data_IF_495844706150
#
_entry.id   IF_495844706150
#
_cell.length_a   1.000
_cell.length_b   1.000
_cell.length_c   1.000
_cell.angle_alpha   90.00
_cell.angle_beta   90.00
_cell.angle_gamma   90.00
#
_symmetry.space_group_name_H-M   'P 1'
#
loop_
_entity.id
_entity.type
_entity.pdbx_description
1 polymer ?
#
# COMPACT_ATOMS: atom_id res chain seq x y z
N UNK A 1 -24.67 8.58 -39.59
CA UNK A 1 -23.98 10.10 -39.46
C UNK A 1 -22.64 10.10 -38.86
N UNK A 2 -22.27 9.33 -37.45
CA UNK A 2 -21.38 9.32 -36.83
C UNK A 2 -20.48 8.15 -37.57
N UNK A 3 -20.98 7.07 -37.47
CA UNK A 3 -20.64 5.65 -38.17
C UNK A 3 -20.16 5.96 -39.85
N UNK A 4 -21.16 6.34 -40.36
CA UNK A 4 -20.65 6.85 -41.85
C UNK A 4 -19.56 7.89 -41.98
N UNK A 5 -19.23 8.67 -40.83
CA UNK A 5 -17.93 9.44 -41.61
C UNK A 5 -16.52 8.61 -41.04
N UNK A 6 -16.41 7.82 -39.93
CA UNK A 6 -15.69 7.19 -39.50
C UNK A 6 -15.70 5.85 -40.68
N UNK A 7 -16.68 5.10 -41.42
CA UNK A 7 -15.98 4.17 -42.63
C UNK A 7 -15.76 5.15 -43.68
N UNK A 8 -15.72 6.65 -43.76
CA UNK A 8 -16.09 7.06 -44.44
C UNK A 8 -13.84 7.53 -44.50
N UNK A 9 -13.93 7.98 -43.37
CA UNK A 9 -12.29 7.84 -43.01
C UNK A 9 -11.12 6.84 -42.95
N UNK A 10 -11.75 6.04 -42.38
CA UNK A 10 -11.10 4.67 -42.40
C UNK A 10 -11.80 3.12 -42.65
N UNK A 11 -11.67 3.19 -44.14
CA UNK A 11 -12.62 1.85 -44.55
C UNK A 11 -12.13 0.32 -44.25
N UNK A 12 -11.04 0.49 -44.06
CA UNK A 12 -10.39 -1.03 -43.43
C UNK A 12 -10.83 -1.23 -41.97
N UNK A 13 -11.42 -0.66 -41.35
CA UNK A 13 -11.60 -0.71 -39.48
C UNK A 13 -13.14 -1.13 -39.85
N UNK A 14 -13.57 -2.23 -39.37
CA UNK A 14 -14.77 -2.51 -38.91
C UNK A 14 -15.28 -2.07 -37.45
N UNK A 15 -16.19 -1.18 -37.44
CA UNK A 15 -16.84 -0.47 -36.16
C UNK A 15 -17.64 -1.76 -35.86
N UNK A 16 -17.43 -2.27 -34.07
CA UNK A 16 -17.88 -3.32 -33.51
C UNK A 16 -18.95 -2.72 -32.04
N UNK A 17 -18.71 -1.60 -31.67
CA UNK A 17 -19.31 -0.61 -30.98
C UNK A 17 -19.75 0.22 -30.79
N UNK A 18 -20.56 1.20 -30.45
CA UNK A 18 -20.50 2.24 -29.84
C UNK A 18 -20.67 2.90 -28.34
N UNK A 19 -19.23 3.36 -27.61
CA UNK A 19 -19.69 3.57 -26.31
C UNK A 19 -20.23 5.13 -26.22
N UNK A 20 -21.24 5.40 -25.27
CA UNK A 20 -21.98 6.79 -24.95
C UNK A 20 -21.58 6.84 -23.61
N UNK A 21 -20.86 8.09 -23.38
CA UNK A 21 -21.00 8.56 -22.06
C UNK A 21 -20.97 9.82 -22.18
N UNK A 22 -21.55 10.25 -21.00
CA UNK A 22 -21.98 11.51 -20.40
C UNK A 22 -20.96 12.95 -20.16
N UNK A 23 -20.96 13.71 -20.75
CA UNK A 23 -19.97 14.54 -21.62
C UNK A 23 -19.43 15.36 -19.99
N UNK A 24 -18.35 14.86 -19.49
CA UNK A 24 -18.08 15.95 -18.51
C UNK A 24 -17.28 17.20 -18.91
N UNK A 25 -18.24 17.84 -18.52
CA UNK A 25 -18.23 19.84 -19.01
C UNK A 25 -18.48 20.38 -17.62
N UNK A 26 -17.06 20.74 -17.04
CA UNK A 26 -16.83 21.94 -16.00
C UNK A 26 -15.80 23.06 -16.52
N UNK A 27 -16.56 24.10 -17.14
CA UNK A 27 -15.82 25.37 -17.19
C UNK A 27 -14.49 25.68 -16.27
N UNK A 28 -14.43 25.05 -15.05
CA UNK A 28 -13.77 25.28 -14.07
C UNK A 28 -12.44 24.14 -13.69
N UNK A 29 -12.83 22.47 -14.26
CA UNK A 29 -12.20 21.44 -14.04
C UNK A 29 -10.57 21.67 -14.29
N UNK A 30 -10.12 21.20 -13.45
CA UNK A 30 -8.96 20.88 -13.36
C UNK A 30 -8.77 19.29 -13.97
N UNK A 31 -7.65 19.17 -14.71
CA UNK A 31 -7.40 17.92 -15.45
C UNK A 31 -6.02 17.21 -14.22
N UNK A 32 -5.96 16.44 -13.91
CA UNK A 32 -4.84 15.46 -13.01
C UNK A 32 -4.85 14.44 -13.64
N UNK A 33 -3.63 13.92 -13.20
CA UNK A 33 -3.03 12.25 -13.81
C UNK A 33 -2.86 11.77 -12.11
N UNK A 34 -3.53 10.38 -12.29
CA UNK A 34 -2.99 9.35 -11.26
C UNK A 34 -2.88 8.32 -11.77
N UNK A 35 -2.22 7.81 -10.97
CA UNK A 35 -2.08 5.94 -11.58
C UNK A 35 -1.27 5.25 -10.73
N UNK A 36 -0.27 3.57 -11.23
CA UNK A 36 0.10 2.67 -11.04
C UNK A 36 0.83 2.61 -11.91
N UNK A 37 2.53 3.00 -11.82
CA UNK A 37 3.62 2.45 -12.88
C UNK A 37 4.55 1.35 -12.48
N UNK A 38 4.74 0.54 -13.00
CA UNK A 38 5.97 -0.12 -12.66
C UNK A 38 7.28 0.25 -12.83
N UNK A 39 8.42 0.21 -11.62
CA UNK A 39 9.91 0.07 -12.00
C UNK A 39 10.13 -1.60 -11.48
N UNK A 40 11.33 -1.36 -12.05
CA UNK A 40 12.06 -3.20 -12.27
C UNK A 40 12.37 -3.40 -11.38
N UNK A 41 12.46 -2.31 -10.12
CA UNK A 41 13.33 -2.19 -8.71
C UNK A 41 12.63 -2.50 -7.60
N UNK A 42 11.54 -1.21 -7.44
CA UNK A 42 10.83 -0.64 -6.43
C UNK A 42 9.42 -1.20 -6.56
N UNK A 43 9.35 -2.12 -7.97
CA UNK A 43 7.77 -2.47 -8.09
C UNK A 43 6.65 -2.03 -8.44
N UNK A 44 5.55 -1.88 -7.75
CA UNK A 44 4.51 -1.04 -8.69
C UNK A 44 4.93 0.84 -7.56
N UNK A 45 4.78 1.65 -7.96
CA UNK A 45 4.44 3.15 -7.53
C UNK A 45 3.29 3.84 -7.82
N UNK A 46 2.61 4.28 -7.11
CA UNK A 46 1.76 5.48 -7.04
C UNK A 46 2.39 6.94 -8.06
N UNK A 47 1.59 6.92 -8.65
CA UNK A 47 2.05 8.25 -9.51
C UNK A 47 0.83 9.57 -9.62
N UNK A 48 1.06 10.77 -9.19
CA UNK A 48 0.28 12.02 -9.48
C UNK A 48 0.82 13.16 -9.84
N UNK A 49 0.01 13.77 -10.46
CA UNK A 49 0.16 15.13 -11.21
C UNK A 49 -1.22 15.65 -12.05
N UNK A 50 -0.44 17.02 -12.73
CA UNK A 50 -1.30 17.62 -13.91
C UNK A 50 -1.57 16.34 -14.70
N UNK A 51 -2.71 17.02 -15.26
CA UNK A 51 -3.10 15.76 -16.25
C UNK A 51 -3.52 16.52 -17.65
N UNK A 52 -4.05 15.53 -18.36
CA UNK A 52 -4.77 16.38 -19.87
C UNK A 52 -3.22 16.40 -20.86
N UNK A 53 -3.38 16.84 -21.70
CA UNK A 53 -2.79 17.06 -22.73
C UNK A 53 -1.26 17.96 -22.55
N UNK A 54 -1.29 18.40 -21.07
CA UNK A 54 -0.28 19.70 -20.59
C UNK A 54 0.75 18.64 -19.63
N UNK A 55 0.20 17.09 -19.67
CA UNK A 55 1.39 16.25 -18.82
C UNK A 55 2.88 16.35 -19.43
N UNK A 56 3.21 16.06 -20.58
CA UNK A 56 3.93 15.90 -21.30
C UNK A 56 5.07 17.38 -21.20
N UNK A 57 4.37 18.75 -20.88
CA UNK A 57 4.93 19.95 -20.98
C UNK A 57 5.38 20.42 -19.52
N UNK A 58 4.81 19.77 -18.55
CA UNK A 58 5.04 20.30 -17.38
C UNK A 58 5.83 19.49 -16.27
N UNK A 59 5.99 18.23 -17.15
CA UNK A 59 6.23 17.14 -16.26
C UNK A 59 6.20 17.08 -14.61
N UNK A 60 5.18 17.36 -13.87
CA UNK A 60 4.58 17.89 -12.98
C UNK A 60 4.00 16.08 -12.36
N UNK A 61 5.06 15.35 -12.42
CA UNK A 61 5.06 14.26 -11.53
C UNK A 61 5.64 13.76 -10.24
N UNK A 62 4.83 13.29 -9.60
CA UNK A 62 5.60 12.68 -8.47
C UNK A 62 4.97 11.45 -8.05
N UNK A 63 6.04 10.32 -7.51
CA UNK A 63 6.16 9.48 -7.31
C UNK A 63 6.23 8.79 -6.00
N UNK A 64 5.31 7.87 -5.39
CA UNK A 64 4.99 7.50 -4.23
C UNK A 64 5.15 5.47 -3.84
N UNK A 65 6.07 4.56 -2.93
CA UNK A 65 5.62 3.18 -2.88
C UNK A 65 4.21 3.23 -2.06
N UNK A 66 3.59 2.05 -2.47
CA UNK A 66 2.61 1.93 -1.79
C UNK A 66 3.18 0.68 -0.64
N UNK A 67 2.35 0.28 0.44
CA UNK A 67 0.87 1.14 1.23
C UNK A 67 0.95 2.72 1.09
N UNK A 68 0.01 3.51 0.98
CA UNK A 68 -0.01 4.34 1.16
C UNK A 68 -1.08 4.93 2.20
N UNK A 69 -0.74 5.75 3.05
CA UNK A 69 -2.08 6.56 4.10
C UNK A 69 -2.10 8.27 4.30
N UNK A 70 -2.85 8.72 4.91
CA UNK A 70 -3.51 9.69 4.02
C UNK A 70 -2.37 10.83 4.23
N UNK A 71 -2.14 10.41 5.28
CA UNK A 71 -0.37 11.61 5.48
C UNK A 71 0.80 11.57 4.56
N UNK A 72 1.04 10.22 4.01
CA UNK A 72 1.74 10.21 2.67
C UNK A 72 1.03 10.46 1.77
N UNK A 73 -0.16 10.30 1.64
CA UNK A 73 -0.61 10.69 0.22
C UNK A 73 -0.49 12.61 0.50
N UNK A 74 -1.25 12.51 1.19
CA UNK A 74 -1.13 14.08 1.51
C UNK A 74 0.76 15.09 0.94
N UNK A 75 1.88 14.10 1.57
CA UNK A 75 3.21 14.67 1.33
C UNK A 75 3.58 14.27 -0.20
N UNK A 76 2.68 13.84 -1.13
CA UNK A 76 3.09 13.61 -2.63
C UNK A 76 2.06 14.30 -3.04
N UNK A 77 0.87 14.28 -2.68
CA UNK A 77 0.33 15.81 -3.53
C UNK A 77 0.78 17.22 -3.18
N UNK A 78 1.59 17.32 -1.98
CA UNK A 78 1.83 18.97 -1.70
C UNK A 78 3.01 19.03 -2.05
N UNK A 79 3.50 18.06 -2.90
CA UNK A 79 4.96 18.37 -3.46
C UNK A 79 4.85 18.67 -5.29
N UNK A 80 3.88 18.93 -5.70
CA UNK A 80 3.23 19.15 -7.08
C UNK A 80 2.41 20.77 -7.02
N UNK A 81 2.64 20.93 -8.48
CA UNK A 81 2.20 21.97 -9.05
C UNK A 81 0.48 22.03 -8.94
N UNK A 82 0.26 21.31 -8.90
CA UNK A 82 -1.23 20.84 -8.82
C UNK A 82 -1.78 21.29 -7.46
N UNK A 83 -0.91 20.67 -6.42
CA UNK A 83 -1.72 21.15 -5.56
C UNK A 83 -1.40 22.57 -5.43
N UNK A 84 -0.43 23.59 -5.84
CA UNK A 84 -0.45 24.96 -5.36
C UNK A 84 -1.39 25.56 -6.31
N UNK A 85 -1.87 24.93 -7.51
CA UNK A 85 -3.03 25.51 -8.38
C UNK A 85 -4.88 25.26 -7.78
N UNK A 86 -4.64 23.76 -6.95
CA UNK A 86 -5.75 23.70 -6.11
C UNK A 86 -6.02 24.99 -4.93
N UNK A 87 -5.12 25.04 -4.23
CA UNK A 87 -4.86 26.37 -3.06
C UNK A 87 -5.36 27.10 -3.97
N UNK A 88 -4.52 27.98 -5.44
CA UNK A 88 -5.50 29.25 -5.62
C UNK A 88 -6.54 29.68 -6.34
N UNK A 89 -6.89 28.42 -7.18
CA UNK A 89 -8.03 28.89 -7.73
C UNK A 89 -9.75 27.39 -7.61
N UNK A 90 -9.16 26.61 -6.26
CA UNK A 90 -10.59 26.25 -5.90
C UNK A 90 -11.12 26.81 -4.73
N UNK A 91 -12.56 26.70 -4.68
CA UNK A 91 -13.53 27.27 -3.50
C UNK A 91 -13.19 26.57 -2.36
N UNK A 92 -12.36 25.18 -1.91
CA UNK A 92 -12.39 24.74 -0.83
C UNK A 92 -11.16 23.42 -1.53
N UNK A 93 -10.00 24.03 -1.18
CA UNK A 93 -8.77 23.71 -1.55
C UNK A 93 -8.54 22.25 -0.09
N UNK A 94 -8.61 22.54 0.78
CA UNK A 94 -8.50 21.01 1.81
C UNK A 94 -9.36 20.30 1.41
N UNK A 95 -10.61 20.25 1.19
CA UNK A 95 -11.57 19.54 0.64
C UNK A 95 -11.06 18.32 -0.56
N UNK A 96 -10.60 19.57 -1.35
CA UNK A 96 -10.39 18.78 -2.67
C UNK A 96 -8.85 18.06 -2.80
N UNK A 97 -7.74 18.55 -2.18
CA UNK A 97 -6.86 17.65 -1.52
C UNK A 97 -6.85 16.57 -0.90
N UNK A 98 -7.90 16.76 0.12
CA UNK A 98 -8.51 15.31 0.66
C UNK A 98 -8.79 14.31 -0.39
N UNK A 99 -9.75 14.83 -1.12
CA UNK A 99 -10.31 13.59 -2.01
C UNK A 99 -9.21 13.33 -2.85
N UNK A 100 -8.39 14.12 -3.28
CA UNK A 100 -7.18 13.60 -4.15
C UNK A 100 -6.68 12.44 -3.11
N UNK A 101 -5.94 13.01 -1.92
CA UNK A 101 -5.07 11.79 -1.07
C UNK A 101 -6.05 10.54 -0.94
N UNK A 102 -7.41 10.34 -1.04
CA UNK A 102 -8.43 9.69 -0.94
C UNK A 102 -7.94 8.78 -2.09
N UNK A 103 -7.95 9.22 -2.94
CA UNK A 103 -8.40 8.64 -4.73
C UNK A 103 -6.73 7.98 -4.61
N UNK A 104 -5.56 8.07 -4.38
CA UNK A 104 -3.94 7.85 -4.04
C UNK A 104 -4.43 6.81 -2.95
N UNK A 105 -4.58 6.66 -2.35
CA UNK A 105 -5.16 5.70 -1.23
C UNK A 105 -5.69 4.32 -1.38
N UNK A 106 -6.64 5.07 -2.34
CA UNK A 106 -7.38 3.66 -3.10
C UNK A 106 -6.63 2.91 -3.93
N UNK A 107 -5.90 3.50 -5.28
CA UNK A 107 -5.20 3.24 -5.66
C UNK A 107 -3.97 2.65 -5.49
N UNK A 108 -3.37 3.02 -4.58
CA UNK A 108 -2.37 2.12 -3.78
C UNK A 108 -2.70 0.91 -2.72
N UNK A 109 -4.33 1.09 -2.23
CA UNK A 109 -4.79 -0.39 -1.73
C UNK A 109 -5.07 -1.45 -3.05
N UNK A 110 -5.37 -0.80 -4.43
CA UNK A 110 -5.63 -1.51 -5.49
C UNK A 110 -4.38 -1.50 -6.06
N UNK A 111 -3.16 -1.59 -5.83
CA UNK A 111 -1.82 -2.12 -6.45
C UNK A 111 -1.31 -3.30 -5.14
N UNK A 112 -1.97 -3.04 -4.45
CA UNK A 112 -1.80 -3.91 -3.20
C UNK A 112 -2.28 -5.20 -3.25
N UNK A 113 -3.69 -4.96 -3.63
CA UNK A 113 -4.90 -6.33 -3.57
C UNK A 113 -4.17 -7.13 -4.83
N UNK A 114 -3.90 -6.45 -6.01
CA UNK A 114 -3.98 -6.46 -7.39
C UNK A 114 -2.33 -6.33 -7.84
N UNK A 115 -1.63 -7.84 -7.08
CA UNK A 115 -0.28 -8.15 -7.49
C UNK A 115 0.11 -7.94 -8.86
N UNK A 116 -0.73 -8.76 -9.84
CA UNK A 116 -0.70 -8.67 -11.15
C UNK A 116 -0.94 -7.85 -11.72
N UNK A 117 -1.43 -6.52 -11.77
CA UNK A 117 -1.92 -4.96 -12.02
C UNK A 117 0.09 -4.14 -12.24
N UNK A 118 0.09 -4.85 -13.48
CA UNK A 118 1.50 -3.79 -13.63
C UNK A 118 1.04 -1.86 -14.22
N UNK A 119 0.45 -1.93 -14.33
CA UNK A 119 0.04 -0.54 -15.19
C UNK A 119 -1.78 0.01 -14.96
N UNK A 120 -1.87 1.22 -14.31
CA UNK A 120 -3.13 2.00 -14.45
C UNK A 120 -2.72 3.31 -14.60
N UNK A 121 -3.10 3.78 -15.89
CA UNK A 121 -3.29 5.07 -15.88
C UNK A 121 -4.49 5.96 -16.09
N UNK A 122 -5.30 7.10 -14.78
CA UNK A 122 -6.25 7.31 -15.06
C UNK A 122 -6.02 8.70 -15.77
N UNK A 123 -6.29 9.09 -16.49
CA UNK A 123 -6.05 10.47 -17.45
C UNK A 123 -6.69 10.97 -18.69
N UNK A 124 -7.71 12.04 -18.45
CA UNK A 124 -7.51 12.79 -17.45
C UNK A 124 -8.50 12.31 -15.87
N UNK A 125 -8.05 12.96 -15.02
CA UNK A 125 -8.91 12.80 -13.61
C UNK A 125 -9.47 14.17 -13.49
N UNK A 126 -11.02 14.46 -13.94
CA UNK A 126 -10.97 15.93 -13.64
C UNK A 126 -11.52 16.45 -11.85
N UNK A 127 -11.24 17.49 -11.59
CA UNK A 127 -11.70 17.58 -10.05
C UNK A 127 -12.38 19.09 -10.58
N UNK A 128 -13.95 19.04 -10.27
CA UNK A 128 -14.45 19.73 -10.10
C UNK A 128 -15.52 20.13 -8.27
N UNK A 129 -16.15 20.93 -8.81
CA UNK A 129 -17.16 21.30 -7.34
C UNK A 129 -18.00 20.05 -7.17
N UNK A 130 -18.04 19.33 -8.09
CA UNK A 130 -18.66 17.90 -7.55
C UNK A 130 -18.33 16.76 -6.88
N UNK A 131 -16.61 17.28 -7.62
CA UNK A 131 -15.82 16.18 -7.09
C UNK A 131 -14.82 15.47 -8.02
N UNK A 132 -14.41 14.10 -7.69
CA UNK A 132 -13.54 13.62 -8.87
C UNK A 132 -13.95 12.35 -9.49
N UNK A 133 -13.83 12.78 -11.17
CA UNK A 133 -14.04 11.74 -12.08
C UNK A 133 -12.97 11.41 -13.23
N UNK A 134 -12.68 10.18 -12.73
CA UNK A 134 -12.02 9.89 -13.79
C UNK A 134 -12.98 9.64 -15.46
N UNK A 135 -12.16 10.00 -16.18
CA UNK A 135 -12.49 10.35 -17.69
C UNK A 135 -12.56 9.49 -18.78
N UNK A 136 -10.65 9.02 -18.60
CA UNK A 136 -9.87 7.86 -19.28
C UNK A 136 -9.85 7.31 -18.51
N UNK A 137 -9.54 5.64 -18.80
CA UNK A 137 -8.08 4.56 -18.05
C UNK A 137 -7.97 3.95 -19.23
N UNK A 138 -5.93 3.86 -18.94
CA UNK A 138 -5.39 2.80 -19.44
C UNK A 138 -5.31 1.45 -18.32
N UNK A 139 -5.04 0.61 -19.11
CA UNK A 139 -4.53 -0.59 -17.82
C UNK A 139 -3.88 -1.25 -18.33
N UNK A 140 -2.79 -2.30 -17.74
CA UNK A 140 -1.78 -3.17 -17.93
C UNK A 140 -2.26 -4.35 -16.67
N UNK A 141 -1.89 -5.67 -17.25
CA UNK A 141 -1.78 -6.78 -16.70
C UNK A 141 -0.80 -7.38 -16.63
N UNK A 142 0.20 -8.23 -15.81
CA UNK A 142 1.11 -9.11 -16.18
C UNK A 142 1.33 -9.97 -15.27
N UNK A 143 2.84 -10.24 -14.88
CA UNK A 143 2.86 -11.02 -14.22
C UNK A 143 3.16 -10.39 -12.47
N UNK A 144 3.27 -11.26 -11.54
CA UNK A 144 2.83 -10.48 -9.97
C UNK A 144 3.85 -9.79 -9.87
N UNK A 145 3.82 -8.44 -9.19
CA UNK A 145 4.84 -7.53 -8.92
C UNK A 145 5.70 -7.77 -7.45
N UNK A 146 6.80 -7.73 -7.03
CA UNK A 146 7.41 -7.62 -5.92
C UNK A 146 7.11 -6.16 -5.49
N UNK A 147 6.52 -6.15 -4.19
CA UNK A 147 7.22 -4.88 -3.53
C UNK A 147 7.93 -4.87 -3.13
N UNK A 148 8.40 -3.34 -2.69
CA UNK A 148 9.37 -2.69 -2.35
C UNK A 148 9.36 -2.75 -0.77
N UNK A 149 7.96 -2.28 -1.20
CA UNK A 149 7.29 -2.49 0.89
C UNK A 149 6.53 -3.57 1.11
N UNK A 150 6.58 -4.37 1.70
CA UNK A 150 5.78 -5.94 1.41
C UNK A 150 4.10 -5.19 2.39
N UNK A 151 3.28 -5.13 2.12
CA UNK A 151 2.41 -4.87 3.22
C UNK A 151 1.70 -6.21 4.08
N UNK A 152 1.30 -5.40 5.18
CA UNK A 152 1.24 -6.77 6.45
C UNK A 152 0.45 -7.67 6.27
N UNK A 153 0.92 -8.91 5.98
CA UNK A 153 0.23 -10.14 5.33
C UNK A 153 -0.94 -10.63 6.13
N UNK A 154 -2.26 -9.86 5.95
CA UNK A 154 -3.25 -10.41 7.13
C UNK A 154 -3.66 -11.81 6.90
N UNK A 155 -3.68 -12.21 5.47
CA UNK A 155 -4.01 -13.48 5.09
C UNK A 155 -3.68 -14.70 5.68
N UNK A 156 -2.10 -14.32 6.03
CA UNK A 156 -1.29 -15.54 7.24
C UNK A 156 -1.60 -15.82 8.50
N UNK A 157 -3.25 -14.55 9.11
CA UNK A 157 -3.84 -15.06 10.28
C UNK A 157 -4.35 -16.28 10.55
N UNK A 158 -4.53 -16.80 11.43
CA UNK A 158 -5.06 -18.03 11.54
C UNK A 158 -5.04 -17.99 13.17
N UNK A 159 -6.22 -18.98 13.27
CA UNK A 159 -6.80 -19.42 15.22
C UNK A 159 -6.71 -20.93 15.10
N UNK A 160 -6.16 -20.95 16.13
CA UNK A 160 -5.72 -22.58 16.39
C UNK A 160 -5.94 -22.67 18.33
N UNK A 161 -7.20 -23.64 18.07
CA UNK A 161 -7.04 -24.21 19.91
C UNK A 161 -6.25 -25.34 20.26
N UNK A 162 -5.60 -24.63 21.05
CA UNK A 162 -4.08 -25.49 21.45
C UNK A 162 -5.22 -26.72 22.70
N UNK A 163 -4.09 -27.96 22.77
CA UNK A 163 -4.74 -28.90 23.46
C UNK A 163 -5.40 -28.84 24.98
N UNK A 164 -5.27 -27.52 25.92
CA UNK A 164 -5.93 -27.02 27.09
C UNK A 164 -6.52 -26.42 26.62
N UNK A 165 -7.53 -26.59 25.62
CA UNK A 165 -8.99 -25.50 24.88
C UNK A 165 -8.75 -24.54 24.77
N UNK A 166 -7.38 -23.33 25.02
CA UNK A 166 -7.36 -22.25 24.61
C UNK A 166 -7.24 -22.31 23.46
N UNK A 167 -7.61 -20.91 22.73
CA UNK A 167 -7.99 -20.48 21.50
C UNK A 167 -7.13 -19.22 21.30
N UNK A 168 -6.15 -19.53 20.56
CA UNK A 168 -4.60 -18.91 19.97
C UNK A 168 -5.03 -18.08 18.60
N UNK A 169 -4.59 -16.96 18.50
CA UNK A 169 -4.32 -15.90 17.24
C UNK A 169 -2.90 -16.22 16.99
N UNK A 170 -2.59 -17.16 15.56
CA UNK A 170 -1.31 -17.19 15.42
C UNK A 170 -1.38 -16.35 13.83
N UNK A 171 -0.25 -14.76 14.27
CA UNK A 171 -0.36 -13.68 13.24
C UNK A 171 1.11 -13.51 12.87
N UNK A 172 0.96 -12.79 12.14
CA UNK A 172 2.33 -12.19 12.01
C UNK A 172 2.81 -11.11 12.69
N UNK A 173 3.64 -10.23 12.78
CA UNK A 173 4.07 -9.43 13.94
C UNK A 173 3.72 -8.30 13.32
N UNK A 174 3.68 -6.76 14.09
CA UNK A 174 2.84 -5.62 14.12
C UNK A 174 3.80 -5.25 14.48
N UNK A 175 4.26 -3.40 14.11
CA UNK A 175 4.84 -2.63 15.34
C UNK A 175 4.57 -2.17 16.26
N UNK A 176 3.43 -1.98 16.17
CA UNK A 176 2.06 -1.88 17.90
C UNK A 176 2.56 -3.12 18.45
N UNK A 177 3.13 -4.51 18.23
CA UNK A 177 2.90 -5.12 19.29
C UNK A 177 4.32 -4.86 20.75
N UNK A 178 5.51 -3.98 20.08
CA UNK A 178 6.43 -3.58 21.07
C UNK A 178 6.18 -4.01 22.46
N UNK A 179 4.62 -3.51 22.87
CA UNK A 179 4.67 -3.61 24.46
C UNK A 179 4.35 -4.92 24.72
N UNK A 180 3.60 -5.87 23.74
CA UNK A 180 3.79 -6.92 23.71
C UNK A 180 5.08 -7.76 23.49
N UNK A 181 5.72 -7.71 23.28
CA UNK A 181 7.48 -8.23 23.18
C UNK A 181 7.62 -7.84 24.31
N UNK A 182 7.95 -6.90 25.06
CA UNK A 182 8.28 -6.37 26.11
C UNK A 182 8.01 -7.06 27.28
N UNK A 183 6.46 -7.14 27.25
CA UNK A 183 6.28 -8.21 28.86
C UNK A 183 6.41 -9.43 28.21
N UNK A 184 6.22 -10.09 27.12
CA UNK A 184 6.77 -11.72 26.79
C UNK A 184 8.24 -11.91 27.41
N UNK A 185 9.20 -10.98 26.83
CA UNK A 185 10.30 -11.11 27.53
C UNK A 185 10.89 -11.08 28.58
N UNK A 186 9.91 -10.34 29.62
CA UNK A 186 9.86 -9.86 31.14
C UNK A 186 10.05 -11.70 31.73
N UNK A 187 8.82 -12.26 30.88
CA UNK A 187 8.08 -13.62 31.52
C UNK A 187 8.66 -14.50 31.68
N UNK A 188 9.74 -14.66 30.45
CA UNK A 188 10.91 -15.74 30.08
C UNK A 188 11.80 -16.63 30.99
N UNK A 189 11.96 -17.48 30.78
CA UNK A 189 13.43 -18.38 31.94
C UNK A 189 14.26 -18.13 31.23
N UNK A 190 15.28 -17.59 32.31
CA UNK A 190 16.79 -17.55 32.30
C UNK A 190 17.49 -18.25 31.12
N UNK A 191 16.87 -19.32 31.20
CA UNK A 191 17.54 -20.53 29.92
C UNK A 191 16.81 -20.25 29.32
N UNK A 192 15.57 -20.10 28.62
CA UNK A 192 14.88 -19.63 27.27
C UNK A 192 16.00 -18.08 26.52
N UNK A 193 16.19 -17.73 27.50
CA UNK A 193 16.81 -16.17 27.16
C UNK A 193 18.20 -16.74 26.37
N UNK A 194 18.59 -17.62 26.96
CA UNK A 194 20.16 -18.22 27.06
C UNK A 194 20.11 -18.64 25.78
N UNK A 195 19.19 -19.70 25.23
CA UNK A 195 19.32 -20.35 24.23
C UNK A 195 18.82 -19.72 22.98
N UNK A 196 18.14 -18.58 23.16
CA UNK A 196 17.66 -17.76 22.08
C UNK A 196 18.71 -16.79 21.82
N UNK A 197 19.58 -16.14 22.75
CA UNK A 197 20.81 -14.90 22.20
C UNK A 197 22.21 -15.16 22.64
N UNK A 198 22.18 -16.42 23.27
CA UNK A 198 23.33 -16.97 23.50
C UNK A 198 23.92 -16.17 24.62
N UNK A 199 23.41 -15.14 25.32
CA UNK A 199 24.20 -14.59 26.59
C UNK A 199 22.93 -14.27 27.42
N UNK A 200 23.49 -13.70 28.76
CA UNK A 200 22.35 -13.06 29.82
C UNK A 200 21.90 -11.91 29.09
N UNK A 201 20.95 -11.38 28.27
CA UNK A 201 20.61 -9.98 28.00
C UNK A 201 18.92 -10.30 28.64
N UNK A 202 19.16 -9.03 30.07
CA UNK A 202 17.95 -8.82 30.79
C UNK A 202 16.93 -8.04 30.33
N UNK A 203 17.64 -6.85 29.50
CA UNK A 203 16.31 -5.79 28.87
C UNK A 203 16.77 -5.73 27.43
N UNK A 204 15.30 -5.21 26.50
CA UNK A 204 15.57 -4.86 25.42
C UNK A 204 15.20 -3.37 25.30
N UNK A 205 16.61 -2.97 24.49
CA UNK A 205 16.59 -1.24 24.66
C UNK A 205 15.17 -1.00 23.22
N UNK A 206 15.01 -0.19 23.06
CA UNK A 206 14.36 0.67 22.18
C UNK A 206 14.48 0.20 21.01
N UNK A 207 16.24 0.10 20.52
CA UNK A 207 16.58 -0.41 19.15
C UNK A 207 16.00 -1.59 19.05
N UNK A 208 16.44 -2.37 20.35
CA UNK A 208 15.94 -4.06 19.95
C UNK A 208 14.13 -4.29 19.74
N UNK A 209 13.78 -3.68 19.91
CA UNK A 209 11.91 -3.28 20.52
C UNK A 209 11.59 -2.93 18.94
N UNK A 210 12.63 -2.40 18.15
CA UNK A 210 12.00 -1.68 16.89
C UNK A 210 12.58 -2.70 16.34
N UNK A 211 13.74 -3.43 16.07
CA UNK A 211 14.26 -4.20 15.18
C UNK A 211 13.69 -5.55 15.42
N UNK A 212 12.60 -5.74 16.52
CA UNK A 212 11.84 -7.19 16.66
C UNK A 212 10.42 -6.87 16.20
N UNK A 213 10.29 -5.43 16.30
CA UNK A 213 8.46 -5.14 15.59
C UNK A 213 8.60 -4.75 14.33
N UNK A 214 9.54 -4.08 14.05
CA UNK A 214 9.43 -3.44 12.44
C UNK A 214 10.23 -4.14 11.43
N UNK A 215 9.22 -4.61 10.91
CA UNK A 215 10.27 -6.05 10.09
C UNK A 215 9.36 -5.49 8.26
N UNK A 216 10.17 -6.43 7.51
CA UNK A 216 9.91 -5.79 6.03
C UNK A 216 9.01 -6.78 5.57
N UNK A 217 8.38 -8.10 6.28
CA UNK A 217 7.68 -9.19 5.42
C UNK A 217 8.38 -10.09 4.25
N UNK A 218 9.35 -9.39 3.98
CA UNK A 218 9.77 -9.49 2.30
C UNK A 218 11.05 -10.68 2.87
N UNK A 219 12.10 -10.56 3.87
CA UNK A 219 13.42 -11.11 3.93
C UNK A 219 12.95 -11.41 5.53
N UNK A 220 12.18 -11.04 6.35
CA UNK A 220 11.40 -11.25 7.79
C UNK A 220 10.28 -11.72 7.98
N UNK A 221 9.85 -12.78 8.57
CA UNK A 221 9.24 -13.12 8.96
C UNK A 221 8.98 -13.34 10.52
N UNK A 222 8.00 -12.77 11.28
CA UNK A 222 8.08 -13.40 12.54
C UNK A 222 5.93 -13.75 12.54
N UNK A 223 6.09 -14.66 13.45
CA UNK A 223 4.48 -15.11 13.64
C UNK A 223 4.19 -14.98 15.46
N UNK A 224 3.66 -14.74 15.92
CA UNK A 224 3.03 -14.43 17.10
C UNK A 224 2.07 -15.10 18.01
N UNK A 225 2.13 -16.17 18.72
CA UNK A 225 1.09 -16.60 19.14
C UNK A 225 0.45 -16.19 20.19
N UNK A 226 -0.79 -15.58 19.81
CA UNK A 226 -1.60 -14.23 20.95
C UNK A 226 -2.79 -15.13 21.17
N UNK A 227 -2.79 -15.07 23.02
CA UNK A 227 -3.82 -15.16 23.61
C UNK A 227 -5.07 -14.57 24.39
N UNK A 228 -6.11 -14.44 24.33
CA UNK A 228 -6.84 -13.43 24.83
C UNK A 228 -7.24 -13.63 26.42
N UNK A 229 -6.69 -13.47 27.53
CA UNK A 229 -6.80 -13.38 28.73
C UNK A 229 -8.41 -12.98 29.68
N UNK A 230 -8.68 -13.88 30.16
CA UNK A 230 -10.46 -13.13 30.79
C UNK A 230 -10.23 -12.03 31.32
N UNK A 231 -9.39 -11.29 31.73
CA UNK A 231 -9.38 -9.84 31.67
C UNK A 231 -9.25 -9.13 30.32
N UNK A 232 -9.67 -9.78 29.36
CA UNK A 232 -9.63 -8.67 27.96
C UNK A 232 -8.06 -8.57 27.65
N UNK A 233 -7.08 -8.69 28.52
CA UNK A 233 -5.50 -8.62 27.86
C UNK A 233 -5.45 -9.85 27.26
N UNK A 234 -4.11 -8.96 25.97
CA UNK A 234 -3.71 -9.63 24.80
C UNK A 234 -2.38 -10.44 25.85
N UNK A 235 -2.10 -11.72 25.79
CA UNK A 235 -0.82 -12.48 25.97
C UNK A 235 -0.01 -12.95 24.82
N UNK A 236 1.13 -13.13 24.59
CA UNK A 236 2.09 -13.84 23.30
C UNK A 236 2.48 -14.13 24.55
N UNK A 237 1.95 -15.78 23.94
CA UNK A 237 3.11 -17.23 24.47
C UNK A 237 4.29 -17.44 23.60
N UNK A 238 4.13 -16.95 22.60
CA UNK A 238 5.64 -17.41 21.51
C UNK A 238 6.02 -16.59 20.66
N UNK A 239 6.89 -16.67 19.86
CA UNK A 239 7.22 -16.03 18.82
C UNK A 239 7.79 -17.36 17.76
N UNK A 240 7.51 -16.94 16.77
CA UNK A 240 8.22 -17.74 15.48
C UNK A 240 9.58 -16.63 14.88
N UNK A 241 10.36 -16.70 14.40
CA UNK A 241 11.15 -15.89 13.39
C UNK A 241 11.80 -16.45 12.43
N UNK A 242 12.03 -15.69 11.10
CA UNK A 242 12.63 -16.46 9.75
C UNK A 242 13.25 -15.26 9.28
N UNK A 243 14.80 -15.16 9.23
CA UNK A 243 15.20 -13.86 8.88
C UNK A 243 15.79 -14.94 7.06
N UNK A 244 15.78 -14.27 6.10
CA UNK A 244 16.59 -14.45 5.21
C UNK A 244 17.52 -14.00 4.23
N UNK A 245 18.97 -14.09 4.19
CA UNK A 245 20.18 -13.34 3.61
C UNK A 245 19.56 -12.48 2.49
N UNK A 246 20.35 -11.48 2.07
CA UNK A 246 19.99 -10.36 1.15
C UNK A 246 19.60 -10.80 -0.41
N UNK A 247 20.36 -12.56 -0.81
CA UNK A 247 20.31 -13.23 -1.83
C UNK A 247 18.73 -14.61 -1.85
N UNK A 248 18.38 -14.23 -0.79
CA UNK A 248 17.23 -15.42 -0.14
C UNK A 248 17.31 -16.68 -0.35
N UNK A 249 18.39 -17.02 -0.45
CA UNK A 249 19.37 -18.55 -0.59
C UNK A 249 19.54 -19.25 0.29
N UNK A 250 19.56 -18.48 2.09
CA UNK A 250 19.64 -19.46 3.25
C UNK A 250 18.85 -18.68 4.11
N UNK A 251 18.45 -18.93 4.85
CA UNK A 251 16.70 -18.84 5.91
C UNK A 251 17.33 -19.08 7.49
N UNK A 252 17.44 -18.76 8.55
CA UNK A 252 17.83 -18.81 9.49
C UNK A 252 16.49 -18.47 10.39
N UNK A 253 15.83 -19.61 11.26
CA UNK A 253 14.91 -19.44 12.09
C UNK A 253 14.73 -19.78 13.89
N UNK A 254 14.29 -19.32 14.38
CA UNK A 254 14.04 -19.28 15.61
C UNK A 254 12.64 -19.07 16.34
N UNK A 255 12.54 -20.18 17.45
CA UNK A 255 11.37 -20.37 18.35
C UNK A 255 11.23 -19.90 19.87
N UNK A 256 10.67 -18.76 19.95
CA UNK A 256 10.64 -18.99 21.54
C UNK A 256 9.17 -19.02 21.92
#
# INVERSE_FOLDING_TARGET
RLGDKVREKFPDFTIREYCLQAMQRGKHSMQLCAGITRDPVFGPLIVFGIGGYKVNILADRQVALPPLNMTLAADVVGRTHAARMIREHSSDPERDIERICELLVKLSQMATDLPTLNGLELNPVLLNRDGIVAVDFAMDLGEPARFAIMPYPEELREWVTLGNGWDVEVRPIRAEDAPLITRFHTQLSEQSIRFRYFHNKADLSQRDLSMLSHINYDRQMAFIAEHLVEDGRKEMLGVVRVWSDPDNIRTEFSVI
#
